data_IF_228853737818
#
_entry.id   IF_228853737818
#
_cell.length_a   1.000
_cell.length_b   1.000
_cell.length_c   1.000
_cell.angle_alpha   90.00
_cell.angle_beta   90.00
_cell.angle_gamma   90.00
#
_symmetry.space_group_name_H-M   'P 1'
#
loop_
_entity.id
_entity.type
_entity.pdbx_description
1 polymer ?
#
# COMPACT_ATOMS: atom_id res chain seq x y z
N UNK A 1 -7.85 -41.21 -90.37
CA UNK A 1 -8.66 -40.36 -89.68
C UNK A 1 -7.76 -39.60 -88.79
N UNK A 2 -7.86 -38.30 -89.16
CA UNK A 2 -6.60 -37.39 -88.66
C UNK A 2 -7.69 -35.90 -87.88
N UNK A 3 -7.69 -35.68 -86.61
CA UNK A 3 -8.08 -34.28 -86.37
C UNK A 3 -7.58 -33.30 -86.87
N UNK A 4 -7.76 -32.34 -86.90
CA UNK A 4 -6.94 -31.17 -86.63
C UNK A 4 -6.36 -30.44 -85.45
N UNK A 5 -5.60 -30.05 -85.56
CA UNK A 5 -4.76 -28.94 -85.25
C UNK A 5 -5.69 -27.84 -84.78
N UNK A 6 -6.11 -27.71 -83.22
CA UNK A 6 -6.71 -26.32 -83.00
C UNK A 6 -5.62 -25.12 -82.82
N UNK A 7 -5.19 -23.64 -83.95
CA UNK A 7 -4.77 -22.46 -83.36
C UNK A 7 -4.66 -21.98 -82.16
N UNK A 8 -3.72 -21.51 -81.82
CA UNK A 8 -3.71 -20.57 -80.44
C UNK A 8 -4.43 -19.88 -81.05
N UNK A 9 -5.26 -19.32 -79.76
CA UNK A 9 -6.35 -18.25 -79.31
C UNK A 9 -5.02 -17.52 -79.14
N UNK A 10 -4.87 -15.99 -80.19
CA UNK A 10 -4.73 -14.52 -79.84
C UNK A 10 -4.80 -14.38 -78.26
N UNK A 11 -4.26 -13.92 -77.61
CA UNK A 11 -4.58 -13.08 -75.97
C UNK A 11 -5.58 -11.68 -76.67
N UNK A 12 -6.92 -11.95 -76.65
CA UNK A 12 -7.53 -10.60 -77.14
C UNK A 12 -6.73 -9.48 -75.79
N UNK A 13 -6.08 -8.76 -76.77
CA UNK A 13 -6.02 -6.66 -76.16
C UNK A 13 -7.03 -6.91 -75.32
N UNK A 14 -7.10 -7.34 -74.02
CA UNK A 14 -7.63 -6.32 -72.68
C UNK A 14 -7.40 -4.69 -73.03
N UNK A 15 -8.50 -3.70 -73.46
CA UNK A 15 -8.34 -2.88 -73.83
C UNK A 15 -8.40 -2.31 -72.53
N UNK A 16 -7.35 -1.97 -71.27
CA UNK A 16 -6.79 -1.10 -70.34
C UNK A 16 -7.23 0.44 -70.78
N UNK A 17 -8.89 0.20 -70.19
CA UNK A 17 -9.28 1.44 -70.48
C UNK A 17 -8.86 2.43 -69.56
N UNK A 18 -8.01 3.28 -70.22
CA UNK A 18 -7.41 4.44 -69.68
C UNK A 18 -8.05 5.25 -69.31
N UNK A 19 -8.93 5.01 -67.97
CA UNK A 19 -10.20 5.78 -66.60
C UNK A 19 -8.88 7.02 -66.57
N UNK A 20 -8.61 7.81 -67.85
CA UNK A 20 -8.12 8.83 -67.37
C UNK A 20 -9.05 10.01 -66.31
N UNK A 21 -9.09 10.00 -65.36
CA UNK A 21 -9.27 10.62 -64.39
C UNK A 21 -9.41 12.15 -65.06
N UNK A 22 -10.56 12.64 -65.39
CA UNK A 22 -11.16 14.21 -65.56
C UNK A 22 -10.11 15.34 -64.78
N UNK A 23 -9.89 16.42 -64.94
CA UNK A 23 -9.16 17.46 -64.18
C UNK A 23 -9.87 17.75 -63.06
N UNK A 24 -10.97 17.85 -63.23
CA UNK A 24 -12.20 18.01 -61.86
C UNK A 24 -12.20 16.97 -60.75
N UNK A 25 -12.02 15.41 -61.25
CA UNK A 25 -12.08 14.42 -60.56
C UNK A 25 -10.54 14.33 -59.43
N UNK A 26 -9.71 14.65 -60.33
CA UNK A 26 -8.07 14.43 -59.63
C UNK A 26 -8.37 15.76 -58.62
N UNK A 27 -9.20 17.27 -58.38
CA UNK A 27 -9.13 18.28 -57.99
C UNK A 27 -9.98 18.25 -56.97
N UNK A 28 -10.95 17.41 -56.81
CA UNK A 28 -11.88 16.60 -55.57
C UNK A 28 -11.32 15.70 -55.06
N UNK A 29 -10.39 14.77 -55.70
CA UNK A 29 -9.71 13.68 -54.51
C UNK A 29 -8.47 14.62 -53.78
N UNK A 30 -7.67 15.48 -54.27
CA UNK A 30 -6.98 16.39 -53.70
C UNK A 30 -7.37 17.22 -52.74
N UNK A 31 -8.75 17.46 -52.96
CA UNK A 31 -9.40 18.17 -52.14
C UNK A 31 -9.98 17.49 -50.49
N UNK A 32 -10.12 15.80 -51.01
CA UNK A 32 -10.47 15.09 -49.41
C UNK A 32 -8.95 15.11 -49.25
N UNK A 33 -8.08 14.80 -50.06
CA UNK A 33 -6.88 14.03 -48.97
C UNK A 33 -6.48 15.06 -48.61
N UNK A 34 -6.72 16.50 -48.74
CA UNK A 34 -6.22 18.05 -48.28
C UNK A 34 -6.69 17.76 -46.79
N UNK A 35 -8.48 18.01 -46.73
CA UNK A 35 -9.31 17.73 -45.61
C UNK A 35 -8.67 16.84 -44.45
N UNK A 36 -8.54 15.34 -45.19
CA UNK A 36 -8.11 14.14 -43.92
C UNK A 36 -6.36 14.27 -43.51
N UNK A 37 -6.10 15.13 -44.49
CA UNK A 37 -4.43 15.66 -43.53
C UNK A 37 -4.58 16.25 -42.52
N UNK A 38 -5.32 17.22 -43.21
CA UNK A 38 -5.32 18.47 -41.71
C UNK A 38 -6.38 17.76 -40.47
N UNK A 39 -7.36 17.46 -40.31
CA UNK A 39 -7.59 15.89 -39.38
C UNK A 39 -6.80 15.71 -39.06
N UNK A 40 -6.22 14.60 -39.26
CA UNK A 40 -5.02 13.81 -39.22
C UNK A 40 -3.91 14.82 -38.35
N UNK A 41 -3.64 15.95 -38.67
CA UNK A 41 -2.48 17.04 -37.80
C UNK A 41 -3.32 17.39 -36.86
N UNK A 42 -5.01 17.81 -36.87
CA UNK A 42 -5.60 17.89 -35.73
C UNK A 42 -5.36 16.64 -34.91
N UNK A 43 -5.75 15.72 -35.03
CA UNK A 43 -5.80 15.00 -33.90
C UNK A 43 -4.03 14.15 -33.40
N UNK A 44 -3.32 14.29 -34.30
CA UNK A 44 -1.90 14.14 -34.09
C UNK A 44 -1.23 15.06 -32.42
N UNK A 45 -1.84 16.41 -33.02
CA UNK A 45 -1.72 17.43 -32.04
C UNK A 45 -2.54 17.35 -30.79
N UNK A 46 -4.12 16.92 -30.66
CA UNK A 46 -4.66 16.57 -29.60
C UNK A 46 -4.03 15.25 -28.78
N UNK A 47 -3.83 14.37 -29.46
CA UNK A 47 -3.21 13.17 -29.15
C UNK A 47 -1.55 13.88 -28.29
N UNK A 48 -0.74 15.10 -29.03
CA UNK A 48 0.13 15.12 -28.39
C UNK A 48 0.42 15.81 -26.71
N UNK A 49 -1.09 16.83 -26.66
CA UNK A 49 -1.27 17.29 -25.52
C UNK A 49 -1.76 16.29 -24.70
N UNK A 50 -2.54 15.70 -25.03
CA UNK A 50 -3.26 14.45 -24.27
C UNK A 50 -1.55 13.35 -23.55
N UNK A 51 -0.98 13.37 -24.39
CA UNK A 51 0.46 12.51 -23.84
C UNK A 51 1.44 13.12 -22.99
N UNK A 52 1.48 14.80 -23.25
CA UNK A 52 2.07 15.84 -22.18
C UNK A 52 1.05 15.65 -20.91
N UNK A 53 0.34 15.64 -20.61
CA UNK A 53 -0.50 15.87 -19.83
C UNK A 53 -0.74 14.26 -18.78
N UNK A 54 -0.81 13.63 -19.53
CA UNK A 54 -0.63 11.90 -18.94
C UNK A 54 1.15 11.94 -18.30
N UNK A 55 1.98 12.42 -18.78
CA UNK A 55 3.53 12.35 -18.97
C UNK A 55 3.29 13.31 -17.48
N UNK A 56 2.99 14.68 -17.36
CA UNK A 56 2.53 15.15 -16.07
C UNK A 56 2.33 15.29 -15.12
N UNK A 57 0.97 14.21 -15.38
CA UNK A 57 0.35 13.32 -13.56
C UNK A 57 0.89 12.43 -13.41
N UNK A 58 1.72 11.48 -14.71
CA UNK A 58 3.01 10.50 -13.89
C UNK A 58 3.78 11.24 -13.02
N UNK A 59 4.73 12.14 -13.43
CA UNK A 59 5.88 12.47 -12.62
C UNK A 59 5.10 12.64 -11.78
N UNK A 60 4.20 13.40 -11.52
CA UNK A 60 3.20 14.09 -10.21
C UNK A 60 3.16 12.96 -9.39
N UNK A 61 2.59 11.86 -9.53
CA UNK A 61 2.55 10.49 -8.87
C UNK A 61 3.40 10.18 -8.69
N UNK A 62 4.46 9.94 -9.31
CA UNK A 62 6.01 9.26 -8.95
C UNK A 62 6.47 10.01 -7.42
N UNK A 63 6.26 11.81 -7.34
CA UNK A 63 6.92 11.83 -6.55
C UNK A 63 6.11 12.02 -5.43
N UNK A 64 4.80 12.14 -5.85
CA UNK A 64 3.84 11.57 -4.46
C UNK A 64 4.22 9.83 -3.55
N UNK A 65 4.43 9.29 -5.02
CA UNK A 65 5.15 7.57 -3.94
C UNK A 65 6.37 7.65 -3.24
N UNK A 66 6.93 8.53 -3.76
CA UNK A 66 8.75 8.56 -3.16
C UNK A 66 8.57 9.72 -1.67
N UNK A 67 7.61 10.26 -1.67
CA UNK A 67 7.33 11.03 -0.46
C UNK A 67 6.15 10.31 0.50
N UNK A 68 5.54 9.15 0.16
CA UNK A 68 4.82 8.12 1.07
C UNK A 68 5.79 7.19 1.52
N UNK A 69 6.76 6.95 0.64
CA UNK A 69 7.80 5.48 0.87
C UNK A 69 8.77 5.69 2.07
N UNK A 70 9.07 7.64 2.05
CA UNK A 70 10.12 7.98 2.87
C UNK A 70 8.99 7.82 4.19
N UNK A 71 8.09 8.55 4.22
CA UNK A 71 7.02 8.38 5.48
C UNK A 71 6.87 7.58 6.18
N UNK A 72 6.61 6.26 5.28
CA UNK A 72 6.79 5.11 5.80
C UNK A 72 7.25 4.27 6.84
N UNK A 73 8.51 4.68 5.92
CA UNK A 73 10.50 4.27 6.73
C UNK A 73 10.33 5.53 7.67
N UNK A 74 10.01 6.37 8.09
CA UNK A 74 10.28 7.21 9.49
C UNK A 74 9.17 6.64 10.36
N UNK A 75 8.12 6.48 10.05
CA UNK A 75 7.09 5.80 11.15
C UNK A 75 7.11 4.33 11.23
N UNK A 76 8.23 3.65 10.81
CA UNK A 76 8.74 1.88 10.87
C UNK A 76 9.47 2.37 11.99
N UNK A 77 10.55 3.44 11.70
CA UNK A 77 11.65 3.31 12.61
C UNK A 77 11.32 4.25 14.12
N UNK A 78 10.36 5.40 14.18
CA UNK A 78 9.89 5.84 14.99
C UNK A 78 8.50 4.53 15.78
N UNK A 79 8.13 4.30 15.11
CA UNK A 79 7.57 3.24 16.00
C UNK A 79 8.33 1.93 16.96
N UNK A 80 9.12 1.42 16.04
CA UNK A 80 10.63 1.00 16.40
C UNK A 80 11.30 1.28 18.03
N UNK A 81 11.49 2.30 17.67
CA UNK A 81 12.09 3.40 18.84
C UNK A 81 10.82 2.93 19.76
N UNK A 82 9.51 3.37 19.60
CA UNK A 82 8.48 3.11 20.66
C UNK A 82 8.51 2.26 21.35
N UNK A 83 8.31 1.08 20.36
CA UNK A 83 7.98 0.03 21.18
C UNK A 83 9.54 -0.65 22.01
N UNK A 84 11.02 -0.12 21.67
CA UNK A 84 12.19 -0.56 22.74
C UNK A 84 11.56 0.48 24.13
N UNK A 85 11.47 1.59 24.12
CA UNK A 85 11.00 2.68 24.57
C UNK A 85 10.09 2.21 25.58
N UNK A 86 8.84 1.31 25.54
CA UNK A 86 7.85 0.97 26.17
C UNK A 86 8.45 -0.53 26.56
N UNK A 87 9.34 -1.34 26.08
CA UNK A 87 9.52 -2.43 26.56
C UNK A 87 10.92 -2.01 27.81
N UNK A 88 11.71 -1.58 27.64
CA UNK A 88 12.11 -0.94 28.96
C UNK A 88 11.93 -0.23 29.88
N UNK A 89 10.34 1.27 29.46
CA UNK A 89 9.58 1.53 31.06
C UNK A 89 9.10 0.17 31.98
N UNK A 90 8.56 -0.89 30.56
CA UNK A 90 7.64 -1.98 31.50
C UNK A 90 8.41 -2.88 32.33
N UNK A 91 10.02 -3.48 31.76
CA UNK A 91 11.08 -4.17 32.43
C UNK A 91 11.57 -3.24 33.58
N UNK A 92 11.52 -2.17 33.78
CA UNK A 92 11.61 -1.30 34.70
C UNK A 92 10.86 -0.85 35.84
N UNK A 93 9.57 -1.42 35.55
CA UNK A 93 7.92 -1.26 36.28
C UNK A 93 7.76 -2.80 36.98
N UNK A 94 8.11 -3.85 35.94
CA UNK A 94 8.25 -5.28 36.45
C UNK A 94 9.76 -5.17 37.63
N UNK A 95 10.47 -4.96 37.92
CA UNK A 95 11.82 -5.01 38.47
C UNK A 95 11.86 -4.71 39.97
N UNK A 96 10.49 -3.94 40.39
CA UNK A 96 9.69 -3.49 41.41
C UNK A 96 8.59 -4.34 42.20
N UNK A 97 8.09 -5.34 41.02
CA UNK A 97 6.83 -5.79 40.97
C UNK A 97 7.02 -7.56 41.07
N UNK A 98 6.54 -8.41 42.12
CA UNK A 98 6.47 -9.39 42.40
C UNK A 98 4.95 -9.75 42.00
N UNK A 99 4.99 -10.96 41.18
CA UNK A 99 3.59 -11.51 40.67
C UNK A 99 3.42 -12.99 41.95
N UNK A 100 2.25 -12.69 42.65
CA UNK A 100 1.97 -14.08 43.31
C UNK A 100 1.04 -15.01 42.99
N UNK A 101 1.07 -16.19 42.53
CA UNK A 101 -0.25 -17.10 41.69
C UNK A 101 -0.85 -17.63 43.08
N UNK A 102 -2.57 -18.44 43.00
CA UNK A 102 -2.84 -19.03 43.14
C UNK A 102 -2.90 -18.50 44.94
N UNK A 103 -2.82 -17.06 45.08
CA UNK A 103 -3.56 -16.14 46.10
C UNK A 103 -5.13 -16.74 46.31
N UNK A 104 -6.00 -17.33 47.75
CA UNK A 104 -6.92 -17.90 47.78
C UNK A 104 -8.10 -16.53 47.54
N UNK A 105 -8.85 -16.92 46.89
CA UNK A 105 -9.96 -15.57 46.67
C UNK A 105 -10.88 -14.93 47.90
N UNK A 106 -10.62 -15.60 49.21
CA UNK A 106 -11.63 -14.88 49.95
C UNK A 106 -10.19 -14.09 50.99
N UNK A 107 -9.36 -13.70 50.22
CA UNK A 107 -8.54 -12.62 50.70
C UNK A 107 -8.59 -11.05 50.40
N UNK A 108 -9.76 -10.91 50.02
CA UNK A 108 -10.58 -9.07 49.58
C UNK A 108 -9.50 -7.78 49.34
N UNK A 109 -9.91 -7.25 48.67
CA UNK A 109 -9.02 -6.12 48.41
C UNK A 109 -8.36 -5.15 49.51
N UNK A 110 -8.82 -5.67 51.06
CA UNK A 110 -8.11 -4.83 51.84
C UNK A 110 -7.10 -5.89 52.63
N UNK A 111 -7.29 -7.01 52.83
CA UNK A 111 -6.59 -8.18 53.67
C UNK A 111 -5.60 -8.66 52.66
N UNK A 112 -4.87 -8.40 51.33
CA UNK A 112 -4.22 -8.72 50.84
C UNK A 112 -2.28 -8.22 50.95
N UNK A 113 -2.32 -7.08 51.83
CA UNK A 113 -1.02 -6.78 51.98
C UNK A 113 -1.26 -7.70 53.30
N UNK A 114 -1.82 -7.66 54.04
CA UNK A 114 -1.83 -8.90 55.33
C UNK A 114 -1.13 -10.20 55.07
N UNK A 115 -2.02 -10.26 53.86
CA UNK A 115 -1.47 -12.03 53.30
C UNK A 115 0.63 -11.47 52.87
N UNK A 116 -0.17 -11.03 52.22
CA UNK A 116 1.57 -10.56 51.68
C UNK A 116 2.97 -10.42 52.45
N UNK A 117 2.71 -9.88 53.55
CA UNK A 117 3.21 -9.34 54.69
C UNK A 117 3.62 -11.11 55.75
N UNK A 118 2.62 -11.35 55.84
CA UNK A 118 2.80 -13.10 56.95
C UNK A 118 3.26 -14.27 55.60
N UNK A 119 2.78 -14.23 54.50
CA UNK A 119 3.79 -15.23 53.26
C UNK A 119 5.28 -14.68 53.53
N UNK A 120 5.48 -13.73 52.99
CA UNK A 120 6.90 -13.17 53.65
C UNK A 120 7.74 -13.80 54.74
N UNK A 121 7.37 -13.55 56.36
CA UNK A 121 7.42 -13.67 57.41
C UNK A 121 8.06 -14.80 57.13
N UNK A 122 6.72 -15.87 56.29
CA UNK A 122 7.03 -17.63 56.78
C UNK A 122 7.96 -17.92 55.98
N UNK A 123 8.12 -18.00 54.44
CA UNK A 123 9.47 -17.83 53.56
C UNK A 123 10.46 -17.35 53.72
N UNK A 124 10.51 -16.19 54.38
CA UNK A 124 11.77 -15.29 54.80
C UNK A 124 12.35 -14.70 55.90
N UNK A 125 11.68 -15.66 56.68
CA UNK A 125 11.68 -15.48 58.24
C UNK A 125 12.76 -14.03 58.87
N UNK A 126 14.29 -14.08 57.81
CA UNK A 126 14.87 -13.66 58.11
C UNK A 126 15.24 -12.17 57.76
N UNK A 127 13.81 -11.83 57.10
CA UNK A 127 13.26 -10.68 56.71
C UNK A 127 12.74 -9.78 57.71
N UNK A 128 13.58 -8.42 58.27
CA UNK A 128 12.11 -8.29 58.82
C UNK A 128 11.31 -7.20 58.79
N UNK A 129 10.03 -7.72 59.49
CA UNK A 129 9.06 -7.51 58.96
C UNK A 129 8.94 -5.39 58.63
N UNK A 130 9.83 -4.88 59.41
CA UNK A 130 10.18 -2.63 59.16
C UNK A 130 10.35 -2.97 57.56
N UNK A 131 11.13 -4.02 57.05
CA UNK A 131 12.18 -4.12 56.23
C UNK A 131 11.38 -3.94 54.74
N UNK A 132 9.86 -4.66 54.60
CA UNK A 132 9.06 -4.68 53.73
C UNK A 132 8.14 -3.77 53.41
N UNK A 133 8.15 -2.90 52.45
CA UNK A 133 7.68 -1.48 52.03
C UNK A 133 6.62 -2.45 50.78
N UNK A 134 5.46 -2.32 50.59
CA UNK A 134 4.59 -2.56 49.56
C UNK A 134 4.30 -1.29 49.36
N UNK A 135 4.35 -0.53 47.71
CA UNK A 135 4.05 -0.03 47.28
C UNK A 135 2.44 0.06 46.84
N UNK A 136 2.42 -1.04 46.43
CA UNK A 136 0.88 -1.03 45.67
C UNK A 136 0.41 -2.71 46.16
N UNK A 137 -0.76 -3.20 46.12
CA UNK A 137 -0.71 -4.37 45.97
C UNK A 137 -2.39 -4.29 45.13
N UNK A 138 -2.38 -5.15 44.47
CA UNK A 138 -3.63 -5.87 43.49
C UNK A 138 -4.00 -7.31 42.93
N UNK A 139 -4.82 -7.50 42.43
CA UNK A 139 -5.20 -8.57 41.54
C UNK A 139 -4.95 -8.15 40.35
N UNK A 140 -4.36 -8.89 39.13
CA UNK A 140 -4.43 -8.84 37.79
C UNK A 140 -5.85 -9.20 37.67
N UNK A 141 -6.53 -8.79 37.25
CA UNK A 141 -8.12 -8.87 36.08
C UNK A 141 -9.05 -8.29 37.00
N UNK A 142 -8.72 -7.28 38.25
CA UNK A 142 -9.89 -6.41 38.77
C UNK A 142 -8.98 -5.00 38.02
N UNK A 143 -9.37 -4.70 37.04
CA UNK A 143 -9.40 -2.87 36.88
C UNK A 143 -10.14 -2.13 38.70
N UNK A 144 -8.85 -2.37 39.31
CA UNK A 144 -9.02 -1.01 40.70
C UNK A 144 -9.36 -0.03 40.03
N UNK A 145 -10.76 0.84 40.24
CA UNK A 145 -10.75 2.62 39.85
C UNK A 145 -9.59 3.10 40.80
N UNK A 146 -8.69 3.65 40.21
CA UNK A 146 -7.68 4.88 40.34
C UNK A 146 -8.90 5.40 41.24
N UNK A 147 -9.28 6.37 42.28
CA UNK A 147 -9.73 7.07 42.84
C UNK A 147 -8.71 8.42 43.17
N UNK A 148 -8.57 9.19 42.73
CA UNK A 148 -8.39 10.63 43.31
C UNK A 148 -7.30 10.83 43.61
#
# INVERSE_FOLDING_TARGET
>A
MVQPRRSPREPGLMSVGENKLTTDELGEAWGEIATEIKELKSDVAEMGQRVDRMQNTHDAQEEELDHYMQEILTLQESNHELQYRLEGLENRSWRSTIRIRRVPTGAMPGSLEDFVIRLFRHVAPALKAQEVILACTHRTGHLSQTRG
#
